data_IF_003843446108
#
_entry.id   IF_003843446108
#
_cell.length_a   1.000
_cell.length_b   1.000
_cell.length_c   1.000
_cell.angle_alpha   90.00
_cell.angle_beta   90.00
_cell.angle_gamma   90.00
#
_symmetry.space_group_name_H-M   'P 1'
#
loop_
_entity.id
_entity.type
_entity.pdbx_description
1 polymer ?
#
# COMPACT_ATOMS: atom_id res chain seq x y z
N UNK A 1 -15.86 -28.79 -77.72
CA UNK A 1 -15.26 -29.37 -77.30
C UNK A 1 -14.10 -28.35 -76.65
N UNK A 2 -13.96 -27.75 -75.46
CA UNK A 2 -12.98 -26.18 -75.41
C UNK A 2 -13.53 -25.79 -74.42
N UNK A 3 -12.78 -25.59 -73.33
CA UNK A 3 -12.87 -25.08 -71.95
C UNK A 3 -13.85 -23.57 -71.92
N UNK A 4 -14.23 -23.80 -70.94
CA UNK A 4 -15.19 -22.39 -70.15
C UNK A 4 -14.73 -22.53 -68.44
N UNK A 5 -14.24 -21.57 -67.92
CA UNK A 5 -13.22 -21.27 -66.84
C UNK A 5 -15.16 -20.69 -65.44
N UNK A 6 -14.81 -20.88 -64.50
CA UNK A 6 -15.78 -20.96 -63.51
C UNK A 6 -15.10 -20.44 -62.19
N UNK A 7 -14.79 -19.44 -61.99
CA UNK A 7 -13.66 -19.00 -60.67
C UNK A 7 -14.83 -18.92 -59.62
N UNK A 8 -14.18 -19.80 -58.63
CA UNK A 8 -15.25 -19.44 -57.32
C UNK A 8 -14.38 -18.65 -56.58
N UNK A 9 -14.89 -17.31 -56.14
CA UNK A 9 -14.66 -16.35 -55.13
C UNK A 9 -13.72 -16.77 -53.54
N UNK A 10 -13.53 -17.15 -53.37
CA UNK A 10 -13.10 -17.29 -51.32
C UNK A 10 -13.43 -15.87 -50.82
N UNK A 11 -14.23 -15.88 -49.98
CA UNK A 11 -13.95 -15.04 -49.12
C UNK A 11 -13.35 -15.37 -47.88
N UNK A 12 -12.50 -14.39 -47.71
CA UNK A 12 -11.51 -14.47 -46.25
C UNK A 12 -12.38 -13.50 -45.70
N UNK A 13 -12.43 -14.63 -44.09
CA UNK A 13 -13.08 -13.59 -43.15
C UNK A 13 -11.87 -13.56 -42.49
N UNK A 14 -11.62 -12.11 -42.44
CA UNK A 14 -10.43 -11.44 -41.46
C UNK A 14 -11.13 -11.13 -40.38
N UNK A 15 -10.63 -12.25 -39.27
CA UNK A 15 -10.85 -12.22 -37.69
C UNK A 15 -9.88 -11.23 -37.29
N UNK A 16 -10.08 -10.40 -37.13
CA UNK A 16 -9.36 -9.30 -36.14
C UNK A 16 -9.50 -9.77 -35.16
N UNK A 17 -8.29 -10.19 -34.37
CA UNK A 17 -7.29 -9.96 -33.07
C UNK A 17 -7.15 -9.43 -32.56
N UNK A 18 -8.24 -8.83 -32.05
CA UNK A 18 -7.90 -7.44 -30.89
C UNK A 18 -7.04 -7.70 -29.49
N UNK A 19 -5.72 -7.35 -29.91
CA UNK A 19 -4.78 -7.43 -28.89
C UNK A 19 -4.77 -6.41 -28.06
N UNK A 20 -5.39 -6.57 -27.23
CA UNK A 20 -5.63 -6.09 -25.87
C UNK A 20 -4.07 -6.10 -25.15
N UNK A 21 -3.12 -5.05 -25.17
CA UNK A 21 -2.12 -4.95 -25.03
C UNK A 21 -2.17 -5.89 -23.03
N UNK A 22 -1.69 -6.56 -23.18
CA UNK A 22 -1.08 -7.12 -21.45
C UNK A 22 -0.98 -6.23 -20.56
N UNK A 23 -2.23 -5.96 -20.02
CA UNK A 23 -1.92 -5.48 -18.40
C UNK A 23 -0.75 -6.16 -17.86
N UNK A 24 0.15 -5.65 -17.64
CA UNK A 24 1.60 -6.57 -17.03
C UNK A 24 1.18 -6.77 -15.58
N UNK A 25 1.16 -8.12 -15.44
CA UNK A 25 0.55 -8.97 -14.46
C UNK A 25 1.76 -8.79 -13.92
N UNK A 26 2.07 -8.15 -12.85
CA UNK A 26 2.76 -8.04 -11.95
C UNK A 26 2.64 -9.37 -10.86
N UNK A 27 3.64 -10.57 -11.29
CA UNK A 27 3.52 -11.89 -10.74
C UNK A 27 4.17 -11.39 -9.32
N UNK A 28 3.16 -11.71 -8.51
CA UNK A 28 2.48 -11.74 -7.18
C UNK A 28 4.12 -12.47 -6.83
N UNK A 29 5.40 -11.70 -5.96
CA UNK A 29 6.74 -12.10 -5.57
C UNK A 29 6.18 -12.79 -4.11
N UNK A 30 6.97 -13.94 -3.67
CA UNK A 30 6.71 -14.58 -2.46
C UNK A 30 7.14 -13.39 -1.37
N UNK A 31 5.93 -13.25 -0.29
CA UNK A 31 5.67 -12.34 0.60
C UNK A 31 7.15 -11.74 1.09
N UNK A 32 7.95 -10.62 1.25
CA UNK A 32 8.96 -10.82 1.93
C UNK A 32 8.57 -10.85 3.19
N UNK A 33 10.61 -11.27 3.90
CA UNK A 33 10.69 -11.18 5.11
C UNK A 33 10.58 -9.62 6.12
N UNK A 34 10.13 -9.81 7.02
CA UNK A 34 10.30 -8.66 7.88
C UNK A 34 11.10 -8.77 9.13
N UNK A 35 12.09 -7.96 9.66
CA UNK A 35 12.69 -7.60 10.44
C UNK A 35 12.26 -6.74 11.47
N UNK A 36 11.95 -6.55 13.04
CA UNK A 36 11.18 -5.97 13.35
C UNK A 36 11.98 -5.01 13.88
N UNK A 37 13.58 -5.05 13.35
CA UNK A 37 14.51 -3.46 13.51
C UNK A 37 14.07 -2.81 12.22
N UNK A 38 13.49 -2.90 10.84
CA UNK A 38 13.25 -2.43 9.74
C UNK A 38 11.65 -1.69 10.04
N UNK A 39 11.43 -1.85 11.24
CA UNK A 39 9.88 -1.46 11.31
C UNK A 39 10.17 0.07 12.08
N UNK A 40 9.09 0.94 11.13
CA UNK A 40 9.13 3.06 11.54
C UNK A 40 8.17 2.56 12.95
N UNK A 41 8.50 3.36 13.93
CA UNK A 41 7.48 3.31 14.99
C UNK A 41 6.51 4.97 14.70
N UNK A 42 5.33 4.78 14.34
CA UNK A 42 4.36 6.37 13.67
C UNK A 42 3.65 6.53 14.92
N UNK A 43 3.87 7.94 15.32
CA UNK A 43 3.07 8.32 16.46
C UNK A 43 1.91 9.73 15.39
N UNK A 44 0.94 10.19 16.58
CA UNK A 44 -0.05 10.96 16.16
C UNK A 44 0.77 12.15 15.62
N UNK A 45 0.21 12.43 14.60
CA UNK A 45 0.81 13.95 14.23
C UNK A 45 1.77 13.94 12.62
N UNK A 46 2.77 14.36 12.22
CA UNK A 46 3.87 14.15 11.67
C UNK A 46 5.06 13.50 12.21
N UNK A 47 5.20 12.58 10.90
CA UNK A 47 6.24 11.67 11.63
C UNK A 47 7.45 11.88 9.78
N UNK A 48 8.55 12.02 10.74
CA UNK A 48 9.95 12.32 9.36
C UNK A 48 10.52 10.95 9.44
N UNK A 49 10.35 10.36 7.90
CA UNK A 49 11.28 9.07 7.34
C UNK A 49 11.90 9.27 5.90
N UNK A 50 12.89 8.66 6.24
CA UNK A 50 13.24 8.45 4.81
C UNK A 50 12.50 7.01 3.68
N UNK A 51 11.53 7.63 3.20
CA UNK A 51 11.07 6.36 2.69
C UNK A 51 11.33 5.90 1.13
N UNK A 52 12.21 6.98 0.30
CA UNK A 52 12.54 6.59 -0.74
C UNK A 52 13.97 5.76 -0.83
N UNK A 53 14.91 6.71 0.33
CA UNK A 53 16.39 6.33 0.72
C UNK A 53 16.93 7.10 0.09
N UNK A 54 16.62 8.39 -0.32
CA UNK A 54 17.33 9.92 -1.01
C UNK A 54 18.24 10.24 0.02
N UNK A 55 18.36 10.25 1.31
CA UNK A 55 18.83 10.73 2.28
C UNK A 55 18.37 11.94 3.01
N UNK A 56 17.02 12.57 2.01
CA UNK A 56 16.16 13.82 2.64
C UNK A 56 14.81 12.94 3.38
N UNK A 57 14.13 14.06 3.93
CA UNK A 57 13.27 13.63 4.99
C UNK A 57 11.54 13.43 4.15
N UNK A 58 11.19 12.55 3.84
CA UNK A 58 9.60 12.16 3.73
C UNK A 58 8.74 12.71 4.87
N UNK A 59 7.48 12.63 4.49
CA UNK A 59 6.42 13.06 6.09
C UNK A 59 5.70 11.68 5.21
N UNK A 60 4.95 11.14 6.80
CA UNK A 60 3.98 10.18 7.27
C UNK A 60 3.18 11.30 8.62
N UNK A 61 2.18 11.26 7.77
CA UNK A 61 0.53 12.24 8.83
C UNK A 61 0.15 10.88 9.23
N UNK A 62 0.10 10.54 10.53
CA UNK A 62 -0.80 9.78 11.48
C UNK A 62 -2.06 10.36 12.01
N UNK A 63 -3.17 10.76 11.67
CA UNK A 63 -4.53 11.37 12.17
C UNK A 63 -5.10 10.52 12.58
N UNK A 64 -6.25 11.10 14.07
CA UNK A 64 -6.85 10.54 14.44
C UNK A 64 -8.04 11.02 14.06
N UNK A 65 -9.49 10.36 13.58
CA UNK A 65 -10.62 10.58 13.35
C UNK A 65 -11.87 10.07 14.58
N UNK A 66 -12.20 10.69 15.24
CA UNK A 66 -12.48 10.74 16.24
C UNK A 66 -14.34 11.10 15.73
N UNK A 67 -14.85 10.37 15.65
CA UNK A 67 -16.59 10.07 15.25
C UNK A 67 -17.60 10.93 16.07
N UNK A 68 -18.18 11.63 15.55
CA UNK A 68 -19.20 12.20 15.75
C UNK A 68 -20.01 11.50 16.92
N UNK A 69 -21.10 11.74 17.97
CA UNK A 69 -21.34 10.50 19.01
C UNK A 69 -20.41 10.25 19.39
N UNK A 70 -20.85 9.20 20.81
CA UNK A 70 -20.02 8.55 22.03
C UNK A 70 -20.00 7.02 21.06
N UNK A 71 -19.38 7.11 20.05
CA UNK A 71 -19.13 5.80 19.37
C UNK A 71 -17.64 5.00 20.39
N UNK A 72 -17.49 4.60 20.56
CA UNK A 72 -16.15 3.94 21.11
C UNK A 72 -15.28 3.65 19.74
N UNK A 73 -15.69 3.87 18.45
CA UNK A 73 -14.36 3.47 17.77
C UNK A 73 -14.11 4.70 16.57
N UNK A 74 -12.93 5.16 17.46
CA UNK A 74 -11.85 5.78 16.63
C UNK A 74 -11.29 5.14 15.42
N UNK A 75 -10.73 5.79 14.37
CA UNK A 75 -9.93 4.91 13.48
C UNK A 75 -8.62 6.35 13.49
N UNK A 76 -7.61 5.66 12.60
CA UNK A 76 -6.44 6.58 11.98
C UNK A 76 -6.41 6.41 11.00
N UNK A 77 -6.25 7.79 10.51
CA UNK A 77 -5.71 7.94 9.17
C UNK A 77 -4.80 8.57 8.25
N UNK A 78 -3.65 7.70 7.17
CA UNK A 78 -2.35 7.97 7.26
C UNK A 78 -2.41 8.61 5.97
N UNK A 79 -1.42 9.37 5.58
CA UNK A 79 -0.88 10.06 4.70
C UNK A 79 0.40 9.85 4.37
N UNK A 80 0.77 9.77 3.34
CA UNK A 80 2.26 9.89 2.72
C UNK A 80 2.58 10.35 2.10
N UNK A 81 3.74 11.21 2.08
CA UNK A 81 4.16 12.50 0.92
C UNK A 81 5.88 12.01 0.89
N UNK A 82 6.20 12.12 -0.17
CA UNK A 82 7.54 12.26 -0.79
C UNK A 82 8.07 13.56 -1.13
N UNK A 83 9.13 13.92 -0.24
CA UNK A 83 10.08 15.30 -0.69
C UNK A 83 11.21 14.71 -1.80
N UNK A 84 11.44 15.89 -2.73
CA UNK A 84 12.37 15.66 -3.83
C UNK A 84 12.70 17.22 -4.55
N UNK A 85 13.68 17.44 -4.39
CA UNK A 85 14.56 18.81 -5.48
C UNK A 85 14.61 18.41 -7.09
N UNK A 86 14.38 17.47 -7.20
CA UNK A 86 13.79 16.59 -8.75
C UNK A 86 12.64 17.35 -9.56
N UNK A 87 12.96 17.58 -10.52
CA UNK A 87 12.03 18.54 -11.91
C UNK A 87 11.52 17.11 -12.30
N UNK A 88 9.74 16.71 -11.44
CA UNK A 88 9.95 15.88 -12.18
C UNK A 88 8.46 16.08 -12.82
N UNK A 89 8.73 16.80 -13.77
CA UNK A 89 7.66 17.44 -15.13
C UNK A 89 6.54 18.59 -15.44
N UNK A 90 6.68 19.15 -14.22
CA UNK A 90 5.61 20.42 -14.02
C UNK A 90 6.63 21.63 -14.21
N UNK A 91 7.35 21.37 -14.82
CA UNK A 91 8.61 23.01 -15.71
C UNK A 91 8.49 23.87 -14.75
N UNK A 92 8.72 23.20 -13.07
CA UNK A 92 8.98 24.74 -12.05
C UNK A 92 10.60 23.71 -11.50
N UNK A 93 11.16 24.57 -11.41
CA UNK A 93 12.58 24.41 -10.69
C UNK A 93 12.60 24.19 -9.28
N UNK A 94 12.75 23.46 -8.37
CA UNK A 94 12.15 23.74 -6.50
C UNK A 94 12.13 22.55 -6.18
N UNK A 95 11.78 22.77 -4.85
CA UNK A 95 11.30 22.06 -3.98
C UNK A 95 9.83 21.63 -3.84
N UNK A 96 9.58 19.83 -3.90
CA UNK A 96 8.12 19.51 -4.25
C UNK A 96 8.11 18.45 -3.13
N UNK A 97 6.58 18.59 -2.79
CA UNK A 97 6.31 17.27 -2.22
C UNK A 97 4.95 16.95 -2.62
N UNK A 98 5.36 15.00 -2.72
CA UNK A 98 4.28 14.64 -4.11
C UNK A 98 3.88 13.29 -2.98
N UNK A 99 2.63 13.80 -3.14
CA UNK A 99 1.66 12.81 -2.57
C UNK A 99 1.18 11.21 -3.50
N UNK A 100 1.30 10.35 -2.14
CA UNK A 100 1.62 8.76 -2.37
C UNK A 100 0.54 8.25 -2.87
N UNK A 101 0.11 7.07 -3.86
CA UNK A 101 -1.11 6.99 -4.06
C UNK A 101 -1.23 5.49 -3.58
N UNK A 102 -1.77 5.31 -4.14
CA UNK A 102 -2.59 3.00 -3.29
C UNK A 102 -3.54 3.01 -4.80
N UNK A 103 -2.71 2.99 -5.92
CA UNK A 103 -4.08 2.15 -7.22
C UNK A 103 -4.70 1.41 -6.96
N UNK A 104 -3.94 0.27 -6.13
CA UNK A 104 -4.84 -0.74 -5.99
C UNK A 104 -6.58 -0.46 -5.50
N UNK A 105 -6.41 0.08 -4.14
CA UNK A 105 -7.13 1.04 -3.84
C UNK A 105 -8.24 1.35 -4.15
N UNK A 106 -9.71 0.87 -4.00
CA UNK A 106 -10.96 0.86 -4.84
C UNK A 106 -11.24 2.47 -5.07
N UNK A 107 -11.89 3.13 -6.28
CA UNK A 107 -12.01 4.58 -6.50
C UNK A 107 -12.87 5.47 -6.08
N UNK A 108 -13.20 6.54 -6.22
CA UNK A 108 -12.61 7.44 -7.12
C UNK A 108 -10.87 7.43 -7.35
N UNK A 109 -10.19 7.05 -8.48
CA UNK A 109 -8.53 7.28 -8.76
C UNK A 109 -7.76 6.86 -7.26
N UNK A 110 -7.53 5.87 -6.89
CA UNK A 110 -6.53 5.58 -6.06
C UNK A 110 -6.62 6.23 -4.83
N UNK A 111 -6.50 5.69 -3.59
CA UNK A 111 -6.54 5.82 -2.31
C UNK A 111 -5.32 6.74 -2.03
N UNK A 112 -5.56 7.71 -1.43
CA UNK A 112 -4.47 8.80 -1.26
C UNK A 112 -4.18 8.55 0.04
N UNK A 113 -4.64 7.99 1.13
CA UNK A 113 -4.85 7.47 2.71
C UNK A 113 -5.09 5.77 2.73
N UNK A 114 -4.63 5.47 4.01
CA UNK A 114 -4.42 4.22 4.86
C UNK A 114 -5.24 4.59 5.87
N UNK A 115 -6.52 3.28 6.20
CA UNK A 115 -7.26 4.04 7.19
C UNK A 115 -7.09 2.77 8.07
N UNK A 116 -6.94 2.80 9.75
CA UNK A 116 -7.21 1.41 10.74
C UNK A 116 -8.44 1.44 10.70
N UNK A 117 -9.37 -0.36 11.45
CA UNK A 117 -10.69 -0.03 11.53
C UNK A 117 -10.50 -0.34 13.01
N UNK A 118 -10.98 0.32 14.19
CA UNK A 118 -11.45 -0.24 15.22
C UNK A 118 -12.60 -0.39 15.96
N UNK A 119 -12.87 -1.87 16.22
CA UNK A 119 -13.50 -2.28 17.03
C UNK A 119 -13.71 -1.78 18.87
N UNK A 120 -14.65 -2.56 19.41
CA UNK A 120 -14.50 -1.86 20.97
C UNK A 120 -13.48 -2.45 22.00
N UNK A 121 -12.79 -3.20 21.09
CA UNK A 121 -11.61 -4.64 21.83
C UNK A 121 -11.12 -4.61 20.91
N UNK A 122 -10.79 -4.95 19.49
CA UNK A 122 -10.08 -5.71 18.42
C UNK A 122 -9.67 -4.96 17.62
N UNK A 123 -8.77 -4.81 17.04
CA UNK A 123 -8.62 -3.61 15.86
C UNK A 123 -8.59 -4.46 14.72
N UNK A 124 -9.85 -4.50 13.66
CA UNK A 124 -9.65 -4.99 12.20
C UNK A 124 -8.91 -4.56 11.28
N UNK A 125 -8.31 -3.70 11.35
CA UNK A 125 -7.56 -3.10 10.48
C UNK A 125 -6.52 -2.22 10.71
N UNK A 126 -5.20 -2.51 10.37
CA UNK A 126 -4.24 -1.65 10.72
C UNK A 126 -2.84 -1.94 9.91
N UNK A 127 -1.96 -0.83 9.76
CA UNK A 127 -0.89 -1.14 8.89
C UNK A 127 0.80 -1.29 9.53
N UNK A 128 1.51 -1.47 9.03
CA UNK A 128 3.00 -1.34 9.78
C UNK A 128 3.66 -0.77 8.20
N UNK A 129 4.69 0.14 8.59
CA UNK A 129 5.43 0.97 7.86
C UNK A 129 6.98 0.09 8.24
N UNK A 130 7.32 -0.54 7.16
CA UNK A 130 8.68 -1.06 7.65
C UNK A 130 9.13 -0.18 6.36
N UNK A 131 11.22 0.34 6.44
CA UNK A 131 11.81 0.56 5.91
C UNK A 131 12.98 0.05 5.95
N UNK A 132 13.63 -0.78 4.45
CA UNK A 132 14.85 -1.66 4.64
C UNK A 132 15.82 -0.74 4.69
N UNK A 133 17.04 -0.79 5.10
CA UNK A 133 17.91 0.12 4.73
C UNK A 133 18.83 -1.61 4.89
N UNK A 134 19.41 -1.67 4.08
CA UNK A 134 20.83 -2.47 3.69
C UNK A 134 21.32 -2.14 2.58
N UNK A 135 22.74 -2.19 3.59
CA UNK A 135 24.43 -1.87 2.47
C UNK A 135 24.62 -2.57 1.00
N UNK A 136 24.11 -1.95 0.24
CA UNK A 136 24.91 -1.82 -1.32
C UNK A 136 23.49 -2.50 -1.55
N UNK A 137 22.36 -2.36 -1.65
CA UNK A 137 21.25 -1.98 -2.12
C UNK A 137 20.43 -1.49 -1.90
N UNK A 138 19.55 -0.38 -2.79
CA UNK A 138 17.99 0.29 -2.64
C UNK A 138 17.38 -0.02 -1.45
N UNK A 139 16.92 1.12 -0.54
CA UNK A 139 15.74 1.37 0.49
C UNK A 139 15.04 0.35 0.08
N UNK A 140 14.01 0.18 0.54
CA UNK A 140 13.16 -0.76 0.30
C UNK A 140 12.15 -0.21 1.31
N UNK A 141 10.92 0.34 1.06
CA UNK A 141 9.65 0.75 2.02
C UNK A 141 8.33 -0.02 1.49
N UNK A 142 7.89 -0.28 3.05
CA UNK A 142 6.64 -1.39 2.70
C UNK A 142 5.76 -1.03 3.94
N UNK A 143 4.25 -1.00 3.22
CA UNK A 143 3.61 -1.32 3.87
C UNK A 143 3.13 -2.42 4.08
N UNK A 144 2.83 -3.27 5.25
CA UNK A 144 2.25 -4.71 5.54
C UNK A 144 0.29 -4.06 6.13
N UNK A 145 -0.34 -3.89 5.17
CA UNK A 145 -1.78 -3.53 5.99
C UNK A 145 -2.53 -5.09 6.26
N UNK A 146 -2.49 -4.96 7.48
CA UNK A 146 -3.51 -6.74 7.86
C UNK A 146 -5.52 -5.77 7.86
N UNK A 147 -6.26 -6.87 7.71
CA UNK A 147 -7.40 -6.73 7.15
C UNK A 147 -8.14 -8.40 7.93
N UNK A 148 -9.14 -7.37 9.04
CA UNK A 148 -9.78 -9.00 9.38
C UNK A 148 -11.60 -8.36 8.82
N UNK A 149 -11.92 -9.50 8.37
CA UNK A 149 -13.30 -8.81 7.80
C UNK A 149 -14.27 -9.51 9.19
N UNK A 150 -15.16 -8.81 9.18
CA UNK A 150 -16.80 -8.90 10.58
C UNK A 150 -17.60 -9.75 10.18
N UNK A 151 -17.13 -10.71 10.59
CA UNK A 151 -18.35 -11.86 9.95
C UNK A 151 -19.17 -12.01 10.89
N UNK A 152 -19.88 -12.21 12.25
CA UNK A 152 -20.69 -12.24 13.22
C UNK A 152 -21.17 -10.92 14.30
N UNK A 153 -19.83 -11.14 14.87
CA UNK A 153 -19.37 -9.75 15.84
C UNK A 153 -17.68 -9.01 15.60
N UNK A 154 -18.09 -8.35 16.16
CA UNK A 154 -16.32 -7.36 16.32
C UNK A 154 -15.45 -7.98 17.53
N UNK A 155 -15.75 -8.72 17.88
CA UNK A 155 -14.84 -9.63 18.75
C UNK A 155 -14.62 -10.83 18.38
N UNK A 156 -15.66 -11.68 17.25
CA UNK A 156 -15.25 -12.85 17.09
C UNK A 156 -13.88 -13.29 15.66
N UNK A 157 -12.86 -14.17 16.19
CA UNK A 157 -11.78 -14.47 15.81
C UNK A 157 -12.01 -14.94 14.23
N UNK A 158 -11.25 -14.08 13.24
CA UNK A 158 -11.05 -14.54 12.20
C UNK A 158 -9.63 -14.56 11.55
N UNK A 159 -9.89 -14.56 10.19
CA UNK A 159 -8.91 -14.72 9.94
C UNK A 159 -8.24 -13.69 9.28
N UNK A 160 -7.14 -13.37 9.21
CA UNK A 160 -6.66 -11.98 8.97
C UNK A 160 -5.84 -12.13 7.54
N UNK A 161 -6.23 -10.97 6.66
CA UNK A 161 -5.46 -10.92 5.23
C UNK A 161 -4.07 -10.12 5.19
N UNK A 162 -3.53 -10.33 5.42
CA UNK A 162 -2.52 -9.37 5.01
C UNK A 162 -1.65 -9.18 3.64
N UNK A 163 -1.99 -7.90 3.91
CA UNK A 163 -1.53 -7.08 1.69
C UNK A 163 -0.37 -6.46 2.29
N UNK A 164 0.89 -6.82 1.11
CA UNK A 164 1.62 -6.33 1.67
C UNK A 164 1.92 -5.20 0.08
N UNK A 165 2.45 -3.66 0.22
CA UNK A 165 2.39 -2.84 -0.46
C UNK A 165 4.21 -2.45 -0.43
N UNK A 166 4.50 -1.85 -1.55
CA UNK A 166 5.82 -1.50 -1.86
C UNK A 166 5.92 -0.43 -2.52
N UNK A 167 6.54 0.93 -1.68
CA UNK A 167 6.94 2.26 -2.19
C UNK A 167 7.44 1.71 -3.86
N UNK A 168 6.68 2.58 -5.40
CA UNK A 168 7.05 2.47 -6.19
C UNK A 168 7.45 3.96 -7.01
N UNK A 169 8.66 4.10 -7.71
CA UNK A 169 9.09 5.73 -8.40
C UNK A 169 8.13 5.33 -9.76
N UNK A 170 7.33 6.19 -9.77
CA UNK A 170 6.87 5.55 -11.28
C UNK A 170 7.67 4.82 -12.46
N UNK A 171 7.38 4.83 -13.71
CA UNK A 171 7.78 4.32 -14.85
C UNK A 171 8.46 5.93 -15.97
N UNK A 172 8.94 5.78 -16.95
CA UNK A 172 9.72 6.61 -17.33
C UNK A 172 8.28 6.84 -18.05
N UNK A 173 6.80 6.81 -18.98
CA UNK A 173 5.84 7.13 -18.88
C UNK A 173 4.76 8.04 -18.12
N UNK A 174 5.39 7.85 -16.75
CA UNK A 174 4.79 8.34 -15.69
C UNK A 174 5.70 8.66 -14.78
N UNK A 175 6.87 9.08 -14.95
CA UNK A 175 8.10 9.27 -14.06
C UNK A 175 7.54 9.82 -13.03
N UNK A 176 6.74 10.47 -12.39
CA UNK A 176 6.67 11.38 -11.69
C UNK A 176 5.31 10.75 -10.58
N UNK A 177 4.66 9.51 -10.44
CA UNK A 177 3.57 9.14 -9.81
C UNK A 177 5.13 8.40 -8.33
N UNK A 178 4.91 8.72 -7.37
CA UNK A 178 5.35 7.79 -5.96
C UNK A 178 3.65 7.12 -5.76
N UNK A 179 4.17 5.83 -5.67
CA UNK A 179 2.86 4.96 -5.67
C UNK A 179 3.21 3.24 -4.60
N UNK A 180 2.31 3.25 -3.66
CA UNK A 180 2.36 1.94 -3.12
C UNK A 180 1.74 0.96 -3.56
N UNK A 181 2.31 0.22 -4.37
CA UNK A 181 1.84 -1.12 -5.06
C UNK A 181 1.86 -2.16 -4.93
N UNK A 182 0.73 -2.82 -4.76
CA UNK A 182 0.64 -4.11 -3.77
C UNK A 182 1.54 -5.29 -4.66
N UNK A 183 2.58 -5.75 -4.10
CA UNK A 183 3.29 -6.67 -4.47
C UNK A 183 2.80 -8.40 -3.63
N UNK A 184 1.87 -8.11 -2.41
CA UNK A 184 1.92 -9.59 -2.24
C UNK A 184 0.23 -9.76 -1.71
N UNK A 185 -0.33 -10.85 -1.08
CA UNK A 185 -1.26 -10.96 -0.38
C UNK A 185 -1.28 -12.53 0.09
N UNK A 186 -1.59 -12.33 1.46
CA UNK A 186 -1.75 -13.72 2.23
C UNK A 186 -2.53 -13.89 3.34
N UNK A 187 -3.25 -15.03 3.74
CA UNK A 187 -3.91 -15.24 4.96
C UNK A 187 -3.11 -15.37 6.07
N UNK A 188 -4.31 -15.02 6.91
CA UNK A 188 -2.76 -15.87 8.27
C UNK A 188 -3.29 -17.45 8.91
N UNK A 189 -2.54 -18.28 9.15
CA UNK A 189 -2.52 -19.23 9.43
C UNK A 189 -3.66 -19.65 10.27
N UNK A 190 -3.76 -18.62 11.80
CA UNK A 190 -4.83 -19.03 12.90
C UNK A 190 -5.68 -17.72 12.35
N UNK A 191 -6.93 -17.86 13.04
CA UNK A 191 -8.05 -17.03 13.33
C UNK A 191 -7.46 -16.17 14.71
N UNK A 192 -7.51 -14.66 14.23
CA UNK A 192 -7.35 -13.77 15.63
C UNK A 192 -8.73 -12.85 16.09
N UNK A 193 -9.05 -12.47 16.75
CA UNK A 193 -9.73 -10.98 17.47
C UNK A 193 -9.27 -9.91 16.87
N UNK A 194 -7.90 -9.36 17.20
CA UNK A 194 -7.89 -8.32 16.83
C UNK A 194 -5.95 -8.38 15.87
N UNK A 195 -6.05 -7.90 14.96
CA UNK A 195 -4.82 -7.82 13.50
C UNK A 195 -3.71 -7.41 14.04
N UNK A 196 -3.68 -6.81 15.16
CA UNK A 196 -2.53 -6.50 15.90
C UNK A 196 -1.42 -7.79 16.79
N UNK A 197 -2.41 -8.92 17.19
CA UNK A 197 -2.06 -10.21 17.73
C UNK A 197 -1.74 -10.81 16.02
N UNK A 198 -2.28 -10.91 15.23
CA UNK A 198 -2.30 -11.64 14.21
C UNK A 198 -0.70 -10.94 13.73
N UNK A 199 -0.58 -9.66 13.29
CA UNK A 199 1.11 -9.04 13.09
C UNK A 199 2.03 -9.82 13.85
N UNK A 200 2.11 -9.43 15.15
CA UNK A 200 2.85 -10.21 16.19
C UNK A 200 3.19 -11.60 16.01
N UNK A 201 2.27 -12.12 16.00
CA UNK A 201 2.38 -14.02 15.96
C UNK A 201 2.59 -14.50 14.57
N UNK A 202 2.32 -13.63 13.55
CA UNK A 202 2.25 -14.33 12.19
C UNK A 202 4.08 -13.32 11.46
N UNK A 203 3.84 -12.28 12.05
CA UNK A 203 5.02 -11.95 10.47
C UNK A 203 6.23 -10.58 11.96
N UNK A 204 5.96 -11.08 13.34
CA UNK A 204 7.14 -10.61 14.56
C UNK A 204 6.84 -8.97 14.33
N UNK A 205 6.03 -8.46 13.92
CA UNK A 205 5.91 -7.02 13.40
C UNK A 205 5.02 -6.33 14.91
N UNK A 206 5.36 -6.07 15.62
CA UNK A 206 4.55 -5.38 17.05
C UNK A 206 4.14 -4.39 16.53
N UNK A 207 3.25 -3.57 17.43
CA UNK A 207 2.54 -2.62 17.36
C UNK A 207 3.43 -1.78 18.00
N UNK A 208 4.16 -0.52 17.55
CA UNK A 208 4.74 0.60 17.67
C UNK A 208 3.79 1.94 18.42
N UNK A 209 2.77 1.56 18.28
CA UNK A 209 1.68 2.75 18.65
C UNK A 209 1.95 2.52 20.51
N UNK A 210 3.02 3.64 20.95
CA UNK A 210 3.16 4.18 22.31
C UNK A 210 2.29 5.19 22.10
N UNK A 211 1.47 4.74 22.61
CA UNK A 211 1.14 5.68 23.23
C UNK A 211 1.86 6.48 24.14
N UNK A 212 2.83 7.46 23.02
CA UNK A 212 3.64 8.08 23.54
C UNK A 212 3.43 9.74 24.46
N UNK A 213 3.12 9.73 25.87
CA UNK A 213 3.42 10.45 26.75
C UNK A 213 3.48 12.04 25.91
N UNK A 214 2.87 12.92 25.70
CA UNK A 214 3.12 14.50 24.98
C UNK A 214 4.31 15.20 25.21
N UNK A 215 4.88 14.91 26.57
CA UNK A 215 5.89 15.69 27.13
C UNK A 215 7.01 15.22 26.57
N UNK A 216 7.30 14.01 25.75
CA UNK A 216 8.26 13.24 25.25
C UNK A 216 8.96 13.47 23.56
N UNK A 217 7.91 14.05 23.26
CA UNK A 217 8.19 14.23 21.48
C UNK A 217 8.81 15.57 21.02
N UNK A 218 8.87 16.62 22.10
CA UNK A 218 9.11 17.90 21.70
C UNK A 218 10.15 18.96 22.56
N UNK A 219 10.69 17.87 23.12
CA UNK A 219 12.60 17.57 23.83
C UNK A 219 13.36 17.31 22.99
#
# INVERSE_FOLDING_TARGET
MGHSCNKLAVLAVAAGVSLAPPVSAWAESPPPKFDPKDMVPLVHGPNWVDLDGDGNKDLVVKSRYSAPNPSPHSFSVYSFTIFTDEDIGVGNQGIHWYVVSFPDLAPPVGRLELTTNQGMYCLTRDIRLVVRHQEGTPSATMIVQAERKIAGSYGDPETVTFTTYRLEKGSPKSPNEFAFVRVSRKNSKSRYCSVTEAFQKELGLSNPDIESDPETQFR
#
